data_IF_356535804087
#
_entry.id   IF_356535804087
#
_cell.length_a   1.000
_cell.length_b   1.000
_cell.length_c   1.000
_cell.angle_alpha   90.00
_cell.angle_beta   90.00
_cell.angle_gamma   90.00
#
_symmetry.space_group_name_H-M   'P 1'
#
loop_
_entity.id
_entity.type
_entity.pdbx_description
1 polymer ?
#
# COMPACT_ATOMS: atom_id res chain seq x y z
N UNK A 1 21.53 -7.34 -0.87
CA UNK A 1 21.17 -9.07 -1.06
C UNK A 1 22.40 -9.86 -1.63
N UNK A 2 22.99 -9.95 -0.65
CA UNK A 2 24.32 -10.57 -1.16
C UNK A 2 24.13 -12.20 -2.10
N UNK A 3 25.19 -12.62 -2.86
CA UNK A 3 25.11 -13.82 -3.46
C UNK A 3 24.37 -14.79 -2.57
N UNK A 4 24.74 -15.21 -1.43
CA UNK A 4 23.94 -15.88 -0.62
C UNK A 4 22.29 -15.73 -0.04
N UNK A 5 22.00 -14.88 -0.90
CA UNK A 5 20.74 -14.14 -0.14
C UNK A 5 20.18 -13.78 1.34
N UNK A 6 21.20 -14.21 2.51
CA UNK A 6 21.35 -14.13 3.88
C UNK A 6 21.47 -12.93 4.67
N UNK A 7 21.87 -11.79 3.80
CA UNK A 7 21.94 -10.33 4.46
C UNK A 7 20.54 -9.81 4.49
N UNK A 8 19.46 -10.91 4.44
CA UNK A 8 18.38 -8.96 4.06
C UNK A 8 17.74 -8.88 5.05
N UNK A 9 18.27 -9.40 6.11
CA UNK A 9 17.64 -9.01 7.97
C UNK A 9 18.24 -7.43 7.75
N UNK A 10 19.37 -6.91 7.02
CA UNK A 10 20.14 -6.39 7.48
C UNK A 10 19.32 -5.19 6.15
N UNK A 11 18.95 -5.33 5.39
CA UNK A 11 18.23 -4.50 4.29
C UNK A 11 16.41 -4.00 4.70
N UNK A 12 16.26 -4.64 6.19
CA UNK A 12 14.36 -4.70 6.11
C UNK A 12 13.89 -3.09 6.36
N UNK A 13 14.75 -2.28 7.24
CA UNK A 13 14.69 -1.04 7.70
C UNK A 13 14.68 -0.04 6.44
N UNK A 14 15.85 -0.04 5.35
CA UNK A 14 15.89 0.54 3.83
C UNK A 14 14.62 0.09 3.46
N UNK A 15 14.23 -1.29 3.04
CA UNK A 15 13.28 -1.46 2.52
C UNK A 15 11.92 -0.99 2.97
N UNK A 16 11.68 -1.05 4.52
CA UNK A 16 10.30 -0.68 4.92
C UNK A 16 10.17 1.10 4.80
N UNK A 17 11.62 1.85 4.91
CA UNK A 17 11.11 3.07 4.51
C UNK A 17 11.12 3.29 3.25
N UNK A 18 11.56 2.47 2.18
CA UNK A 18 11.40 3.06 1.44
C UNK A 18 9.73 3.05 0.41
N UNK A 19 9.66 1.60 1.17
CA UNK A 19 8.43 0.82 0.79
C UNK A 19 7.10 2.02 1.02
N UNK A 20 7.21 2.62 2.35
CA UNK A 20 6.77 3.45 3.23
C UNK A 20 6.47 5.26 2.35
N UNK A 21 7.35 5.54 2.26
CA UNK A 21 7.33 6.53 0.99
C UNK A 21 7.30 6.16 0.01
N UNK A 22 7.34 5.25 -0.60
CA UNK A 22 7.22 5.17 -2.37
C UNK A 22 5.65 5.30 -2.50
N UNK A 23 4.93 6.21 -3.60
CA UNK A 23 4.03 6.42 -4.38
C UNK A 23 3.05 5.33 -4.59
N UNK A 24 1.79 5.16 -4.27
CA UNK A 24 1.13 4.13 -4.63
C UNK A 24 0.11 4.54 -5.73
N UNK A 25 -0.16 3.50 -6.97
CA UNK A 25 -0.79 3.59 -7.66
C UNK A 25 -2.23 3.59 -7.17
N UNK A 26 -2.80 2.78 -6.52
CA UNK A 26 -3.91 2.53 -5.82
C UNK A 26 -4.62 4.14 -5.12
N UNK A 27 -3.40 4.37 -4.34
CA UNK A 27 -4.11 5.89 -3.61
C UNK A 27 -3.75 6.49 -3.92
N UNK A 28 -3.06 7.22 -5.36
CA UNK A 28 -2.50 8.44 -5.49
C UNK A 28 -1.11 9.28 -4.33
N UNK A 29 -0.99 8.27 -3.45
CA UNK A 29 -0.20 8.94 -1.65
C UNK A 29 0.94 7.91 -1.50
N UNK A 30 2.20 7.81 -0.90
CA UNK A 30 2.76 7.40 -0.18
C UNK A 30 2.04 6.87 1.54
N UNK A 31 2.54 5.89 2.05
CA UNK A 31 1.56 5.65 3.31
C UNK A 31 2.47 6.33 4.40
N UNK A 32 3.60 7.15 4.06
CA UNK A 32 4.03 8.02 5.00
C UNK A 32 2.95 9.42 4.65
N UNK A 33 2.85 9.94 3.70
CA UNK A 33 2.13 11.23 3.93
C UNK A 33 0.94 11.14 4.02
N UNK A 34 -0.17 10.06 4.15
CA UNK A 34 -1.40 9.63 4.58
C UNK A 34 -1.00 9.55 6.12
N UNK A 35 -0.36 9.46 6.50
CA UNK A 35 0.15 8.76 8.44
C UNK A 35 -0.25 10.27 8.81
N UNK A 36 1.22 11.70 7.74
CA UNK A 36 2.15 12.24 8.71
C UNK A 36 1.78 13.37 7.87
N UNK A 37 0.89 13.63 6.55
CA UNK A 37 0.53 15.03 6.08
C UNK A 37 2.30 15.39 5.51
N UNK A 38 2.88 15.27 5.17
CA UNK A 38 4.48 15.22 5.05
C UNK A 38 5.33 13.69 4.46
N UNK A 39 6.22 13.89 3.56
CA UNK A 39 7.07 13.16 3.16
C UNK A 39 8.68 13.05 4.26
N UNK A 40 9.23 12.16 4.55
CA UNK A 40 9.86 11.75 5.73
C UNK A 40 11.24 12.83 4.90
N UNK A 41 12.39 13.29 6.05
CA UNK A 41 13.29 14.03 5.42
C UNK A 41 14.68 13.11 5.29
N UNK A 42 14.61 13.12 3.83
CA UNK A 42 15.79 12.09 3.73
C UNK A 42 17.67 12.49 3.59
N UNK A 43 17.58 13.70 3.97
CA UNK A 43 19.07 14.32 4.72
C UNK A 43 19.52 15.00 3.49
N UNK A 44 19.53 14.67 1.95
CA UNK A 44 19.78 15.59 0.60
C UNK A 44 18.91 16.97 0.78
N UNK A 45 17.89 17.00 1.53
CA UNK A 45 16.58 18.46 1.37
C UNK A 45 17.62 19.59 1.82
N UNK A 46 17.39 20.60 1.28
CA UNK A 46 17.95 22.17 1.79
C UNK A 46 17.42 22.10 3.10
N UNK A 47 18.26 23.22 3.86
CA UNK A 47 17.52 23.84 5.04
C UNK A 47 16.90 25.42 4.60
N UNK A 48 15.30 24.75 4.32
CA UNK A 48 14.12 25.95 4.85
C UNK A 48 13.91 26.00 5.89
N UNK A 49 13.48 27.47 5.90
CA UNK A 49 12.26 28.03 6.89
C UNK A 49 10.91 27.66 7.01
N UNK A 50 10.81 26.13 8.54
CA UNK A 50 9.59 25.75 8.41
C UNK A 50 8.59 26.62 8.87
N UNK A 51 7.56 26.65 7.65
CA UNK A 51 6.25 27.13 7.67
C UNK A 51 5.12 26.18 8.65
N UNK A 52 5.03 26.24 9.91
CA UNK A 52 3.78 25.89 10.21
C UNK A 52 2.75 26.12 10.07
N UNK A 53 1.33 25.35 9.53
CA UNK A 53 0.73 25.54 9.05
C UNK A 53 -0.62 25.32 10.85
N UNK A 54 -1.70 26.23 11.05
CA UNK A 54 -2.32 26.14 11.83
C UNK A 54 -2.88 24.00 11.96
N UNK A 55 -3.09 24.25 13.04
CA UNK A 55 -3.90 23.07 13.54
C UNK A 55 -4.92 22.52 13.00
N UNK A 56 -6.15 23.32 12.70
CA UNK A 56 -6.98 23.36 11.84
C UNK A 56 -6.92 23.46 10.59
N UNK A 57 -5.95 24.06 10.03
CA UNK A 57 -5.56 24.02 8.45
C UNK A 57 -5.43 22.51 8.53
N UNK A 58 -4.54 22.02 9.33
CA UNK A 58 -3.69 20.56 9.28
C UNK A 58 -4.81 19.57 9.42
N UNK A 59 -5.84 19.39 10.13
CA UNK A 59 -6.86 18.74 10.24
C UNK A 59 -8.03 18.32 9.13
N UNK A 60 -8.33 20.01 8.73
CA UNK A 60 -8.93 20.27 7.36
C UNK A 60 -8.31 19.55 5.74
N UNK A 61 -7.25 19.58 6.04
CA UNK A 61 -5.97 18.89 4.66
C UNK A 61 -5.75 17.49 4.64
N UNK A 62 -5.84 16.87 5.68
CA UNK A 62 -5.84 15.52 6.01
C UNK A 62 -7.22 14.99 5.90
N UNK A 63 -7.92 15.66 6.66
CA UNK A 63 -8.92 15.04 6.22
C UNK A 63 -9.57 14.84 4.45
N UNK A 64 -9.07 15.82 3.86
CA UNK A 64 -9.37 15.51 2.52
C UNK A 64 -8.23 14.72 1.32
N UNK A 65 -7.25 14.72 2.27
CA UNK A 65 -6.21 13.87 1.42
C UNK A 65 -6.86 12.06 2.29
N UNK A 66 -7.17 12.18 3.25
CA UNK A 66 -8.20 10.92 3.15
C UNK A 66 -9.28 10.18 2.29
N UNK A 67 -10.38 11.05 2.47
CA UNK A 67 -11.55 11.09 1.78
C UNK A 67 -10.93 10.93 0.14
N UNK A 68 -9.86 11.82 -0.41
CA UNK A 68 -9.99 11.25 -2.03
C UNK A 68 -8.66 10.47 -2.13
N UNK A 69 -7.74 9.39 -1.25
CA UNK A 69 -7.32 8.16 -0.90
C UNK A 69 -8.24 7.33 -1.13
N UNK A 70 -9.21 7.58 -0.02
CA UNK A 70 -10.15 6.42 0.11
C UNK A 70 -10.97 6.17 -1.02
N UNK A 71 -11.25 6.95 -1.64
CA UNK A 71 -12.44 6.99 -3.06
C UNK A 71 -11.18 6.45 -3.96
N UNK A 72 -10.24 7.09 -4.06
CA UNK A 72 -9.28 5.93 -4.67
C UNK A 72 -8.78 4.69 -4.89
N UNK A 73 -9.14 4.19 -3.62
CA UNK A 73 -8.85 2.83 -2.82
C UNK A 73 -10.14 2.44 -3.27
N UNK A 74 -11.06 2.74 -3.28
CA UNK A 74 -12.24 2.19 -3.79
C UNK A 74 -12.61 1.96 -4.73
N UNK A 75 -12.16 2.57 -5.74
CA UNK A 75 -11.70 2.60 -7.17
C UNK A 75 -11.19 1.61 -7.85
N UNK A 76 -9.80 1.54 -6.87
CA UNK A 76 -8.93 0.45 -7.48
C UNK A 76 -9.36 -0.98 -6.84
N UNK A 77 -10.11 -0.95 -6.20
CA UNK A 77 -11.16 -2.28 -5.72
C UNK A 77 -12.08 -3.12 -6.58
N UNK A 78 -12.57 -1.62 -6.88
CA UNK A 78 -13.68 -2.32 -8.16
C UNK A 78 -13.45 -2.18 -9.36
N UNK A 79 -12.30 -1.67 -9.94
CA UNK A 79 -11.67 -2.49 -10.81
C UNK A 79 -10.84 -3.63 -10.96
N UNK A 80 -10.12 -4.06 -9.82
CA UNK A 80 -9.70 -5.29 -9.38
C UNK A 80 -10.65 -5.98 -9.82
N UNK A 81 -12.02 -6.36 -9.06
CA UNK A 81 -13.12 -7.29 -8.62
C UNK A 81 -13.60 -7.09 -10.44
N UNK A 82 -13.69 -5.91 -11.15
CA UNK A 82 -14.39 -6.37 -12.37
C UNK A 82 -13.54 -7.20 -13.44
N UNK A 83 -11.87 -6.82 -13.21
CA UNK A 83 -10.99 -7.82 -13.79
C UNK A 83 -10.80 -8.93 -13.72
N UNK A 84 -10.90 -9.44 -11.92
CA UNK A 84 -11.08 -10.76 -11.42
C UNK A 84 -12.34 -11.39 -12.11
N UNK A 85 -13.33 -10.94 -11.99
CA UNK A 85 -14.87 -11.34 -12.09
C UNK A 85 -14.88 -11.67 -13.68
N UNK A 86 -14.45 -11.00 -15.17
CA UNK A 86 -14.05 -11.98 -16.12
C UNK A 86 -13.78 -12.59 -16.56
N UNK A 87 -12.80 -13.36 -15.89
CA UNK A 87 -12.26 -14.52 -16.38
C UNK A 87 -12.33 -15.50 -15.02
N UNK A 88 -13.01 -15.50 -14.07
CA UNK A 88 -13.01 -15.95 -12.97
C UNK A 88 -14.42 -17.36 -13.32
N UNK A 89 -14.01 -18.28 -13.09
CA UNK A 89 -15.33 -19.38 -13.60
C UNK A 89 -16.22 -19.36 -12.16
N UNK A 90 -17.34 -19.58 -12.16
CA UNK A 90 -18.01 -19.79 -10.76
C UNK A 90 -17.23 -20.43 -10.34
N UNK A 91 -17.62 -20.54 -8.62
CA UNK A 91 -17.04 -21.48 -8.14
C UNK A 91 -18.15 -22.76 -7.83
N UNK A 92 -17.17 -23.93 -7.67
CA UNK A 92 -18.70 -24.86 -7.41
C UNK A 92 -18.82 -25.20 -6.16
N UNK A 93 -20.16 -25.67 -6.16
CA UNK A 93 -21.20 -25.81 -5.12
C UNK A 93 -20.81 -26.82 -4.45
N UNK A 94 -19.56 -27.09 -3.75
CA UNK A 94 -19.09 -27.82 -2.90
C UNK A 94 -20.11 -28.20 -1.40
N UNK A 95 -20.20 -29.45 -1.18
CA UNK A 95 -21.05 -29.53 0.30
C UNK A 95 -20.13 -30.40 0.92
N UNK A 96 -20.33 -30.12 2.47
CA UNK A 96 -19.73 -31.16 3.37
C UNK A 96 -19.92 -32.51 3.19
N UNK A 97 -18.58 -32.81 3.01
CA UNK A 97 -18.46 -34.29 2.81
C UNK A 97 -17.58 -34.56 1.15
N UNK A 98 -17.49 -33.29 0.51
CA UNK A 98 -16.92 -33.82 -0.67
C UNK A 98 -15.72 -33.72 -0.62
N UNK A 99 -15.21 -34.80 -2.01
CA UNK A 99 -13.73 -34.82 -1.78
C UNK A 99 -13.32 -33.54 -2.84
N UNK A 100 -12.17 -32.65 -2.73
CA UNK A 100 -11.27 -31.86 -3.32
C UNK A 100 -10.22 -32.22 -3.65
N UNK A 101 -9.70 -32.25 -5.18
CA UNK A 101 -7.66 -32.13 -5.42
C UNK A 101 -7.53 -31.32 -5.26
N UNK A 102 -6.15 -31.40 -4.26
CA UNK A 102 -5.72 -30.20 -3.92
C UNK A 102 -4.13 -30.76 -4.76
N UNK A 103 -3.88 -29.29 -5.07
CA UNK A 103 -2.18 -29.32 -6.21
C UNK A 103 -1.29 -28.76 -4.48
N UNK A 104 -0.43 -30.21 -4.35
CA UNK A 104 0.47 -30.08 -3.70
C UNK A 104 2.46 -29.91 -3.80
N UNK A 105 2.44 -29.81 -4.97
CA UNK A 105 3.76 -29.62 -5.28
C UNK A 105 4.59 -28.74 -4.93
N UNK A 106 4.38 -28.01 -3.97
CA UNK A 106 5.40 -26.45 -3.65
C UNK A 106 4.73 -26.38 -2.39
N UNK A 107 4.05 -27.56 -1.32
CA UNK A 107 3.82 -27.42 -0.15
C UNK A 107 5.48 -28.00 0.39
#
# INVERSE_FOLDING_TARGET
INYHQNDWAEWIAITEFSFNDKLRTSSGYSPFFLNYGRHPRKGFEPRGTVQTESAETFITRMKNIHDDANSALAKAAADMKCFYDRYRRDASDYKPGDQVWLEATHI
#
